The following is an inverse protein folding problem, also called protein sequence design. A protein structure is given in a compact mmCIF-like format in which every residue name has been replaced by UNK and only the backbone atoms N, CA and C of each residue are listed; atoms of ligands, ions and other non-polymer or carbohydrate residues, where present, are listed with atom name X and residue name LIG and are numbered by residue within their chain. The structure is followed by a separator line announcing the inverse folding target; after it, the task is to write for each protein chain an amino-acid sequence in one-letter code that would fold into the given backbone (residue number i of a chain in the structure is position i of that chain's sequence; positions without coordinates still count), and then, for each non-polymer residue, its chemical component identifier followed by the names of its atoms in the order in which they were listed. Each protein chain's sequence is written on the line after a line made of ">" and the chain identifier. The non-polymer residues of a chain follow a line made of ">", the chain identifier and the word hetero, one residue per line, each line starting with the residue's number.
data_IF_485350186745
#
_entry.id   IF_485350186745
#
_cell.length_a   1.000
_cell.length_b   1.000
_cell.length_c   1.000
_cell.angle_alpha   90.00
_cell.angle_beta   90.00
_cell.angle_gamma   90.00
#
_symmetry.space_group_name_H-M   'P 1'
#
loop_
_entity.id
_entity.type
_entity.pdbx_description
1 polymer ?
#
# COMPACT_ATOMS: atom_id res chain seq x y z
N UNK A 1 42.39 -31.61 1.30
CA UNK A 1 41.06 -31.22 2.00
C UNK A 1 40.64 -30.33 1.83
N UNK A 2 40.00 -30.33 -0.01
CA UNK A 2 39.53 -29.05 -0.80
C UNK A 2 38.55 -29.58 -1.42
N UNK A 3 37.31 -30.32 -0.55
CA UNK A 3 35.59 -30.75 -1.04
C UNK A 3 34.77 -30.10 -0.41
N UNK A 4 34.80 -29.32 0.73
CA UNK A 4 33.89 -28.68 1.11
C UNK A 4 33.31 -27.59 1.67
N UNK A 5 34.03 -26.96 0.91
CA UNK A 5 33.64 -25.36 0.49
C UNK A 5 32.80 -24.90 -0.76
N UNK A 6 32.61 -25.61 -1.58
CA UNK A 6 31.88 -25.25 -2.84
C UNK A 6 30.32 -25.27 -2.70
N UNK A 7 29.96 -25.31 -0.99
CA UNK A 7 28.65 -26.00 -1.25
C UNK A 7 27.49 -24.51 -0.68
N UNK A 8 28.38 -23.85 -0.34
CA UNK A 8 27.66 -22.56 0.95
C UNK A 8 27.56 -21.18 -0.07
N UNK A 9 27.93 -20.99 -1.42
CA UNK A 9 27.86 -20.19 -2.12
C UNK A 9 27.02 -19.32 -3.24
N UNK A 10 25.68 -20.00 -2.94
CA UNK A 10 24.91 -19.79 -3.65
C UNK A 10 23.04 -19.70 -3.26
N UNK A 11 22.70 -19.20 -2.02
CA UNK A 11 22.11 -18.08 -1.43
C UNK A 11 22.07 -16.92 -1.60
N UNK A 12 21.80 -16.23 -2.29
CA UNK A 12 22.14 -14.88 -2.98
C UNK A 12 20.56 -14.28 -2.85
N UNK A 13 19.81 -14.44 -1.86
CA UNK A 13 17.84 -14.01 -1.95
C UNK A 13 17.84 -13.21 -2.40
N UNK A 14 18.19 -12.24 -3.36
CA UNK A 14 17.72 -10.77 -4.11
C UNK A 14 16.51 -10.33 -3.39
N UNK A 15 16.71 -9.44 -2.52
CA UNK A 15 15.08 -8.33 -1.89
C UNK A 15 14.79 -7.80 -3.10
N UNK A 16 14.12 -8.35 -4.20
CA UNK A 16 12.60 -7.36 -4.92
C UNK A 16 12.07 -7.04 -3.76
N UNK A 17 11.67 -5.67 -3.60
CA UNK A 17 10.78 -5.03 -3.07
C UNK A 17 9.73 -5.45 -4.08
N UNK A 18 8.80 -4.76 -3.88
CA UNK A 18 7.29 -5.02 -4.62
C UNK A 18 6.85 -3.61 -4.52
N UNK A 19 6.75 -3.03 -5.39
CA UNK A 19 5.82 -1.49 -5.40
C UNK A 19 4.55 -1.95 -6.48
N UNK A 20 4.11 -0.54 -5.96
CA UNK A 20 3.28 0.02 -6.67
C UNK A 20 2.81 1.44 -7.43
N UNK A 21 1.30 1.42 -8.58
CA UNK A 21 1.55 2.74 -9.18
C UNK A 21 0.20 3.05 -8.50
N UNK A 22 -0.59 4.28 -8.86
CA UNK A 22 -1.73 4.64 -8.91
C UNK A 22 -2.00 5.00 -10.33
N UNK A 23 -2.93 4.39 -10.76
CA UNK A 23 -3.59 4.61 -12.14
C UNK A 23 -4.28 5.48 -12.77
N UNK A 24 -5.28 5.35 -11.29
CA UNK A 24 -6.24 6.73 -11.39
C UNK A 24 -6.89 7.06 -10.14
N UNK A 25 -7.12 7.89 -9.07
CA UNK A 25 -6.57 9.58 -9.90
C UNK A 25 -5.10 9.87 -10.12
N UNK A 26 -4.61 10.88 -10.73
CA UNK A 26 -3.39 11.45 -11.06
C UNK A 26 -2.64 11.84 -9.87
N UNK A 27 -1.24 10.72 -9.97
CA UNK A 27 -0.39 11.29 -8.95
C UNK A 27 -0.12 12.34 -9.14
N UNK A 28 0.43 13.62 -7.82
CA UNK A 28 1.09 14.95 -8.03
C UNK A 28 2.66 14.25 -7.41
N UNK A 29 3.24 15.12 -7.93
CA UNK A 29 5.32 14.75 -7.95
C UNK A 29 5.25 13.71 -8.96
N UNK A 30 6.65 13.45 -9.20
CA UNK A 30 7.43 13.01 -10.18
C UNK A 30 7.17 11.34 -9.30
N UNK A 31 6.58 10.19 -10.10
CA UNK A 31 6.97 8.86 -8.82
C UNK A 31 8.17 7.96 -8.88
N UNK A 32 8.88 7.92 -7.94
CA UNK A 32 10.25 7.18 -7.66
C UNK A 32 9.84 5.84 -6.54
N UNK A 33 9.93 5.18 -7.63
CA UNK A 33 10.41 3.69 -6.62
C UNK A 33 10.79 3.71 -5.37
N UNK A 34 12.40 4.47 -5.61
CA UNK A 34 13.32 4.41 -4.04
C UNK A 34 12.61 5.23 -3.25
N UNK A 35 11.97 6.09 -3.65
CA UNK A 35 11.13 6.76 -2.82
C UNK A 35 9.82 6.52 -1.51
N UNK A 36 9.21 5.43 -2.27
CA UNK A 36 7.92 5.17 -2.33
C UNK A 36 7.66 4.65 -0.90
N UNK A 37 8.30 3.97 0.11
CA UNK A 37 8.37 4.04 1.32
C UNK A 37 8.77 4.97 2.10
N UNK A 38 8.44 6.48 1.55
CA UNK A 38 9.05 7.49 2.60
C UNK A 38 7.06 7.76 2.59
N UNK A 39 6.43 7.86 4.19
CA UNK A 39 5.34 8.78 4.22
C UNK A 39 5.42 10.89 3.95
N UNK A 40 4.69 11.03 3.66
CA UNK A 40 3.05 10.56 3.75
C UNK A 40 3.00 10.33 2.21
N UNK A 41 3.23 10.64 0.89
CA UNK A 41 3.18 10.86 -0.50
C UNK A 41 4.63 10.49 -1.40
N UNK A 42 5.16 9.03 -0.57
CA UNK A 42 6.12 8.76 -1.77
C UNK A 42 6.99 9.54 -1.87
N UNK A 43 7.98 10.10 -0.56
CA UNK A 43 9.02 11.72 -0.57
C UNK A 43 8.64 12.71 -1.38
N UNK A 44 7.37 12.97 -2.03
CA UNK A 44 7.32 14.04 -2.28
C UNK A 44 6.26 15.32 -1.34
N UNK A 45 6.30 16.23 -1.30
CA UNK A 45 5.71 17.47 -0.85
C UNK A 45 4.86 17.98 -1.19
N UNK A 46 3.50 17.79 -1.10
CA UNK A 46 2.47 18.38 -2.30
C UNK A 46 2.46 19.83 -1.07
N UNK A 47 1.71 20.69 -1.80
CA UNK A 47 0.98 21.99 -1.77
C UNK A 47 -0.37 22.54 -1.95
N UNK A 48 -1.35 21.77 -1.25
CA UNK A 48 -2.71 22.49 -1.62
C UNK A 48 -2.81 23.35 -2.52
N UNK A 49 -2.59 24.03 -1.50
CA UNK A 49 -2.73 26.46 -2.19
C UNK A 49 -2.40 25.88 -3.72
N UNK A 50 -0.98 25.69 -3.69
CA UNK A 50 0.16 26.30 -5.63
C UNK A 50 -0.56 24.27 -6.65
N UNK A 51 -1.19 23.82 -6.22
CA UNK A 51 -1.37 22.65 -6.90
C UNK A 51 -2.60 22.18 -7.31
N UNK A 52 -2.29 21.94 -8.88
CA UNK A 52 -3.43 21.11 -10.11
C UNK A 52 -4.26 19.97 -9.00
N UNK A 53 -5.53 20.03 -9.16
CA UNK A 53 -6.25 19.00 -8.73
C UNK A 53 -7.25 18.61 -9.76
N UNK A 54 -7.63 17.09 -9.78
CA UNK A 54 -8.39 16.65 -9.90
C UNK A 54 -9.82 16.53 -9.63
N UNK A 55 -10.86 16.54 -10.29
CA UNK A 55 -12.45 16.82 -9.53
C UNK A 55 -12.59 15.02 -8.68
N UNK A 56 -13.05 14.95 -7.83
CA UNK A 56 -13.17 13.69 -6.94
C UNK A 56 -14.79 13.76 -6.53
N UNK A 57 -15.35 13.00 -7.24
CA UNK A 57 -17.22 13.42 -6.77
C UNK A 57 -17.31 12.70 -5.10
N UNK A 58 -18.04 13.23 -4.43
CA UNK A 58 -18.08 12.80 -3.06
C UNK A 58 -19.65 11.65 -2.96
N UNK A 59 -19.79 11.58 -3.84
CA UNK A 59 -21.57 10.57 -3.69
C UNK A 59 -20.62 8.73 -4.57
N UNK A 60 -19.33 8.88 -4.84
CA UNK A 60 -18.45 7.82 -5.04
C UNK A 60 -17.86 8.18 -6.45
N UNK A 61 -16.62 7.88 -6.22
CA UNK A 61 -15.64 8.11 -7.69
C UNK A 61 -14.57 6.72 -7.30
N UNK A 62 -13.82 6.47 -7.75
CA UNK A 62 -12.41 5.07 -7.72
C UNK A 62 -11.20 5.61 -7.59
N UNK A 63 -10.51 4.56 -7.10
CA UNK A 63 -9.32 4.58 -7.01
C UNK A 63 -8.69 3.53 -7.69
N UNK A 64 -7.74 3.10 -9.07
CA UNK A 64 -7.03 2.07 -9.55
C UNK A 64 -5.68 2.02 -8.99
N UNK A 65 -5.25 1.33 -8.61
CA UNK A 65 -3.90 0.67 -8.46
C UNK A 65 -3.09 -0.31 -8.96
N UNK A 66 -2.20 -0.39 -9.36
CA UNK A 66 -1.42 -1.53 -9.86
C UNK A 66 -0.16 -1.83 -9.10
N UNK A 67 -0.26 -3.10 -8.15
CA UNK A 67 0.94 -3.70 -7.21
C UNK A 67 1.62 -5.14 -7.62
N UNK A 68 2.84 -5.08 -7.32
CA UNK A 68 3.33 -6.23 -7.74
C UNK A 68 3.35 -7.20 -6.70
N UNK A 69 3.26 -6.61 -5.77
CA UNK A 69 2.94 -8.06 -4.48
C UNK A 69 1.58 -9.03 -4.92
N UNK A 70 2.31 -10.11 -4.04
CA UNK A 70 1.42 -10.84 -4.03
C UNK A 70 0.16 -10.89 -3.63
N UNK A 71 -0.04 -9.90 -2.53
CA UNK A 71 -1.00 -9.30 -1.63
C UNK A 71 -0.69 -8.28 -1.08
N UNK A 72 -2.06 -6.83 -1.33
CA UNK A 72 -1.73 -5.99 -0.55
C UNK A 72 -2.85 -5.41 0.53
N UNK A 73 -2.41 -4.92 1.25
CA UNK A 73 -3.68 -4.08 1.98
C UNK A 73 -4.13 -2.92 1.89
N UNK A 74 -4.64 -2.09 1.56
CA UNK A 74 -4.88 -0.89 1.02
C UNK A 74 -6.02 0.29 2.43
N UNK A 75 -5.33 1.03 2.35
CA UNK A 75 -5.57 2.57 3.04
C UNK A 75 -5.96 4.14 1.84
N UNK A 76 -7.29 4.16 2.09
CA UNK A 76 -7.76 5.30 1.28
C UNK A 76 -7.87 6.52 2.61
N UNK A 77 -6.52 7.57 2.27
CA UNK A 77 -7.08 8.76 3.63
C UNK A 77 -6.82 9.95 2.74
N UNK A 78 -7.15 10.94 3.38
CA UNK A 78 -7.55 12.04 2.63
C UNK A 78 -6.86 13.28 4.29
N UNK A 79 -6.54 14.18 3.65
CA UNK A 79 -6.39 15.59 4.43
C UNK A 79 -6.38 17.25 4.14
N UNK A 80 -6.80 18.12 4.73
CA UNK A 80 -6.65 19.55 4.15
C UNK A 80 -5.37 20.20 4.81
N UNK A 81 -4.17 19.36 5.52
CA UNK A 81 -3.24 20.17 5.73
C UNK A 81 -2.20 20.30 4.86
N UNK A 82 -1.71 21.72 4.04
CA UNK A 82 -1.66 22.60 2.98
C UNK A 82 -0.11 21.30 2.60
N UNK A 83 1.04 20.73 3.80
CA UNK A 83 1.75 20.51 3.38
C UNK A 83 1.29 18.71 3.89
N UNK A 84 0.34 18.33 3.85
CA UNK A 84 -0.55 16.75 4.24
C UNK A 84 0.52 16.04 5.00
N UNK A 85 0.98 16.68 6.39
CA UNK A 85 2.11 16.34 7.47
C UNK A 85 1.00 15.61 8.50
N UNK A 86 -0.21 16.36 8.60
CA UNK A 86 -0.98 15.62 9.41
C UNK A 86 -2.79 15.62 9.36
N UNK A 87 -3.46 15.26 10.54
CA UNK A 87 -5.15 15.02 9.97
C UNK A 87 -5.64 14.31 9.00
N UNK A 88 -4.91 13.38 8.74
CA UNK A 88 -5.41 12.11 8.23
C UNK A 88 -6.75 10.99 8.47
N UNK A 89 -7.34 11.32 7.96
CA UNK A 89 -8.93 11.00 7.64
C UNK A 89 -9.12 10.14 6.73
N UNK A 90 -9.68 8.99 7.12
CA UNK A 90 -9.76 7.38 6.67
C UNK A 90 -10.65 7.62 5.72
N UNK A 91 -11.12 7.67 4.12
CA UNK A 91 -12.16 7.54 3.59
C UNK A 91 -13.27 6.59 3.04
N UNK A 92 -12.38 4.80 3.43
CA UNK A 92 -13.01 3.93 2.94
C UNK A 92 -12.35 2.66 4.16
N UNK A 93 -13.62 1.84 4.19
CA UNK A 93 -12.76 0.43 4.53
C UNK A 93 -11.65 -0.27 4.14
N UNK A 94 -11.08 -0.75 5.28
CA UNK A 94 -9.38 -1.22 4.49
C UNK A 94 -9.75 -2.16 3.70
N UNK A 95 -8.97 -2.72 2.51
CA UNK A 95 -9.42 -3.69 1.26
C UNK A 95 -7.98 -4.32 1.48
N UNK A 96 -8.04 -5.97 1.47
CA UNK A 96 -6.92 -6.85 0.88
C UNK A 96 -7.60 -6.87 -0.10
N UNK A 97 -6.20 -6.25 -1.31
CA UNK A 97 -6.41 -7.45 -2.21
C UNK A 97 -5.38 -8.55 -2.00
N UNK A 98 -5.50 -9.66 -2.95
CA UNK A 98 -5.16 -10.60 -2.88
C UNK A 98 -5.17 -11.21 -4.85
N UNK A 99 -3.64 -11.43 -4.85
CA UNK A 99 -2.71 -11.42 -6.38
C UNK A 99 -2.54 -10.48 -6.64
N UNK A 100 -1.21 -9.75 -7.58
CA UNK A 100 -0.38 -8.97 -8.43
C UNK A 100 -1.56 -8.15 -9.55
N UNK A 101 -1.37 -7.48 -10.04
CA UNK A 101 -1.66 -6.53 -11.29
C UNK A 101 -2.84 -5.35 -10.74
N UNK A 102 -3.13 -5.02 -11.87
CA UNK A 102 -4.35 -3.77 -11.82
C UNK A 102 -5.56 -4.37 -11.00
N UNK A 103 -6.03 -3.06 -9.93
CA UNK A 103 -7.08 -3.52 -9.12
C UNK A 103 -7.49 -2.22 -9.04
N UNK A 104 -9.15 -2.12 -9.12
CA UNK A 104 -9.89 -0.01 -8.36
C UNK A 104 -11.30 -1.28 -7.27
N UNK A 105 -10.72 -0.23 -6.12
CA UNK A 105 -11.48 0.53 -5.85
C UNK A 105 -12.64 1.24 -6.10
N UNK A 106 -14.09 0.98 -6.41
CA UNK A 106 -14.95 1.56 -6.32
C UNK A 106 -15.90 2.50 -5.51
N UNK A 107 -16.54 3.40 -6.12
CA UNK A 107 -18.31 3.88 -5.21
C UNK A 107 -17.41 4.39 -3.92
N UNK A 108 -16.03 4.84 -3.66
CA UNK A 108 -15.51 5.51 -2.52
C UNK A 108 -16.04 7.01 -2.29
N UNK A 109 -17.22 6.85 -1.29
CA UNK A 109 -18.08 7.79 -1.26
C UNK A 109 -17.27 8.78 -0.01
N UNK A 110 -17.35 9.84 0.31
CA UNK A 110 -16.82 11.09 0.88
C UNK A 110 -17.75 11.85 1.42
N UNK A 111 -17.91 12.31 2.85
CA UNK A 111 -18.90 13.05 3.40
C UNK A 111 -18.83 14.36 2.72
N UNK A 112 -19.72 14.52 2.15
CA UNK A 112 -20.44 15.61 0.96
C UNK A 112 -20.39 17.57 1.65
N UNK A 113 -20.03 17.61 3.16
CA UNK A 113 -19.85 18.58 3.55
C UNK A 113 -18.01 19.36 3.55
N UNK A 114 -17.58 18.09 2.65
CA UNK A 114 -16.10 18.13 1.76
C UNK A 114 -16.48 18.98 0.47
N UNK A 115 -17.48 19.07 -0.07
CA UNK A 115 -17.44 19.61 -1.51
C UNK A 115 -16.98 21.05 -1.48
N UNK A 116 -16.32 21.70 -3.03
CA UNK A 116 -15.61 22.29 -2.39
C UNK A 116 -14.54 22.54 -2.15
N UNK A 117 -13.71 21.68 -1.33
CA UNK A 117 -12.80 22.15 -1.08
C UNK A 117 -11.77 21.22 -1.90
N UNK A 118 -10.27 21.75 -1.97
CA UNK A 118 -9.40 20.76 -2.13
C UNK A 118 -8.52 20.01 -0.67
N UNK A 119 -8.18 18.96 -0.97
CA UNK A 119 -7.15 18.18 -0.60
C UNK A 119 -6.34 16.94 -1.17
N UNK A 120 -5.12 16.71 -0.57
CA UNK A 120 -4.57 15.87 -0.61
C UNK A 120 -5.05 14.17 0.19
N UNK A 121 -5.35 13.43 -1.12
CA UNK A 121 -5.73 11.93 -1.14
C UNK A 121 -4.44 10.94 -1.12
N UNK A 122 -4.11 10.31 -0.05
CA UNK A 122 -2.66 9.38 -0.04
C UNK A 122 -3.40 8.05 0.15
N UNK A 123 -2.93 7.37 -1.09
CA UNK A 123 -3.04 5.84 -1.52
C UNK A 123 -1.89 5.30 -0.78
N UNK A 124 -2.60 4.22 -0.10
CA UNK A 124 -1.30 3.79 1.02
C UNK A 124 -1.36 2.08 0.85
N UNK A 125 -0.48 1.59 0.12
CA UNK A 125 -0.51 0.15 0.44
C UNK A 125 0.44 -0.56 1.48
N UNK A 126 -0.01 -1.57 2.03
CA UNK A 126 0.47 -2.27 2.89
C UNK A 126 1.18 -3.48 2.36
N UNK A 127 2.38 -4.25 2.10
CA UNK A 127 2.92 -5.09 1.94
C UNK A 127 3.37 -6.01 2.81
N UNK A 128 4.58 -6.80 1.74
CA UNK A 128 5.09 -8.13 2.90
C UNK A 128 6.21 -7.65 3.31
N UNK A 129 6.61 -6.36 2.63
CA UNK A 129 8.05 -5.70 2.84
C UNK A 129 8.11 -4.10 3.29
N UNK A 130 6.69 -3.71 3.18
CA UNK A 130 6.61 -2.39 3.82
C UNK A 130 5.59 -1.60 3.84
N UNK A 131 5.27 -0.14 4.14
CA UNK A 131 4.36 0.41 3.82
C UNK A 131 4.62 1.32 2.42
N UNK A 132 4.20 1.98 1.48
CA UNK A 132 4.33 2.43 0.43
C UNK A 132 3.18 3.73 0.46
N UNK A 133 3.47 4.71 -0.52
CA UNK A 133 2.97 5.50 -0.36
C UNK A 133 2.86 6.43 -1.97
N UNK A 134 1.60 6.85 -1.83
CA UNK A 134 1.67 7.84 -3.74
C UNK A 134 0.23 8.80 -3.01
N UNK A 135 0.38 9.96 -3.58
CA UNK A 135 -0.31 10.73 -3.33
C UNK A 135 -1.17 11.43 -4.40
N UNK A 136 -2.23 11.74 -4.68
CA UNK A 136 -3.11 12.81 -5.94
C UNK A 136 -3.54 13.73 -4.96
N UNK A 137 -3.62 14.99 -5.70
CA UNK A 137 -4.14 16.03 -4.87
C UNK A 137 -5.76 16.32 -5.98
N UNK A 138 -6.86 16.28 -5.08
CA UNK A 138 -8.15 16.03 -5.15
C UNK A 138 -8.75 17.46 -4.87
N UNK A 139 -10.03 17.62 -5.79
CA UNK A 139 -10.67 19.04 -5.70
C UNK A 139 -12.58 18.26 -5.59
N UNK A 140 -12.85 18.46 -4.15
CA UNK A 140 -14.23 17.67 -3.68
C UNK A 140 -15.47 18.40 -4.35
N UNK A 141 -16.10 17.17 -5.50
CA UNK A 141 -17.64 17.64 -6.20
C UNK A 141 -18.64 17.14 -5.84
N UNK A 142 -19.72 17.32 -6.37
CA UNK A 142 -20.91 16.98 -5.92
C UNK A 142 -21.33 15.76 -7.09
N UNK A 143 -22.03 15.07 -6.49
CA UNK A 143 -22.48 13.47 -7.59
C UNK A 143 -21.73 12.49 -7.47
N UNK A 144 -21.95 11.88 -8.35
CA UNK A 144 -21.10 10.03 -8.60
C UNK A 144 -20.36 10.05 -9.95
N UNK A 145 -19.05 9.55 -10.21
CA UNK A 145 -18.06 9.38 -10.73
C UNK A 145 -18.98 8.47 -12.21
N UNK A 146 -18.78 8.78 -13.13
CA UNK A 146 -18.83 7.66 -14.22
C UNK A 146 -17.33 7.37 -13.83
N UNK A 147 -17.02 5.12 -14.12
CA UNK A 147 -16.30 4.73 -13.84
C UNK A 147 -15.00 5.07 -14.65
N UNK A 148 -14.02 5.36 -14.30
CA UNK A 148 -12.42 5.81 -15.42
C UNK A 148 -11.89 4.20 -15.97
N UNK A 149 -11.59 4.82 -17.26
CA UNK A 149 -10.95 3.46 -18.01
C UNK A 149 -10.26 3.04 -17.66
N UNK A 150 -9.36 3.11 -16.61
CA UNK A 150 -7.94 2.88 -15.61
C UNK A 150 -8.48 2.09 -14.28
N UNK A 151 -10.06 2.09 -14.30
CA UNK A 151 -10.69 1.31 -13.21
C UNK A 151 -10.84 -0.26 -13.71
N UNK A 152 -9.94 -1.31 -13.39
CA UNK A 152 -10.06 -2.63 -13.80
C UNK A 152 -9.39 -2.95 -12.72
N UNK A 153 -9.88 -4.67 -13.32
CA UNK A 153 -9.92 -5.75 -12.23
C UNK A 153 -9.26 -6.73 -12.72
N UNK A 154 -7.83 -7.24 -12.29
CA UNK A 154 -7.44 -8.53 -13.07
C UNK A 154 -7.96 -9.74 -12.72
N UNK A 155 -8.14 -10.69 -13.56
CA UNK A 155 -8.45 -12.00 -13.45
C UNK A 155 -7.96 -12.76 -12.36
N UNK A 156 -7.01 -12.49 -11.88
CA UNK A 156 -6.14 -13.29 -10.74
C UNK A 156 -6.60 -12.38 -9.65
N UNK A 157 -7.11 -11.67 -9.51
CA UNK A 157 -7.03 -10.36 -9.00
C UNK A 157 -8.51 -10.74 -7.77
N UNK A 158 -9.14 -10.98 -5.95
CA UNK A 158 -9.65 -10.62 -5.57
C UNK A 158 -9.73 -9.59 -4.21
N UNK A 159 -10.52 -9.13 -4.08
CA UNK A 159 -10.33 -8.17 -3.13
C UNK A 159 -11.61 -8.53 -1.85
N UNK A 160 -11.25 -8.40 -0.44
CA UNK A 160 -11.98 -8.18 0.45
C UNK A 160 -11.77 -6.82 1.72
N UNK A 161 -12.43 -6.58 2.69
CA UNK A 161 -12.33 -5.24 3.75
C UNK A 161 -11.34 -6.48 4.61
N UNK A 162 -10.83 -5.87 5.74
CA UNK A 162 -10.24 -6.31 6.58
C UNK A 162 -9.90 -5.26 7.28
N UNK A 163 -9.38 -5.97 9.15
CA UNK A 163 -8.64 -4.74 9.43
C UNK A 163 -7.37 -4.75 9.25
N UNK A 164 -6.63 -3.90 9.24
CA UNK A 164 -4.82 -3.78 9.46
C UNK A 164 -4.75 -2.50 10.36
N UNK A 165 -3.93 -2.65 11.85
CA UNK A 165 -3.94 -2.19 12.75
C UNK A 165 -2.56 -1.32 12.12
N UNK A 166 -1.81 -1.63 11.53
CA UNK A 166 -0.49 -1.13 11.00
C UNK A 166 -1.20 0.55 10.07
N UNK A 167 -1.95 0.08 9.00
CA UNK A 167 -2.72 1.06 8.35
C UNK A 167 -3.47 1.44 8.94
N UNK A 168 -4.23 1.63 10.10
CA UNK A 168 -4.79 2.06 11.17
C UNK A 168 -4.41 3.06 11.89
N UNK A 169 -2.88 2.51 12.31
CA UNK A 169 -2.15 3.42 13.15
C UNK A 169 -1.90 4.91 11.91
N UNK A 170 -2.03 5.21 11.18
CA UNK A 170 -1.74 6.15 9.78
C UNK A 170 -2.75 6.88 9.62
N UNK A 171 -3.86 6.76 10.73
CA UNK A 171 -4.64 7.81 10.31
C UNK A 171 -5.46 8.11 11.96
N UNK A 172 -4.44 7.68 12.95
CA UNK A 172 -4.53 7.76 14.56
C UNK A 172 -3.60 8.60 14.87
N UNK A 173 -2.38 9.03 14.69
CA UNK A 173 -1.20 9.33 15.12
C UNK A 173 -0.46 10.65 14.20
N UNK A 174 -1.52 11.97 14.26
CA UNK A 174 -1.32 12.94 13.71
C UNK A 174 -1.00 13.34 15.27
N UNK A 175 0.08 13.35 15.24
CA UNK A 175 0.78 13.92 16.80
C UNK A 175 2.46 13.78 16.17
N UNK A 176 2.64 14.12 15.63
CA UNK A 176 4.77 14.31 15.19
C UNK A 176 5.28 14.98 16.81
N UNK A 177 5.65 13.91 16.98
CA UNK A 177 7.19 14.44 18.19
C UNK A 177 8.23 15.42 17.30
N UNK A 178 8.14 16.52 17.91
CA UNK A 178 9.13 17.49 17.32
C UNK A 178 10.61 16.71 17.87
N UNK A 179 11.53 16.77 16.94
CA UNK A 179 13.05 16.17 16.54
C UNK A 179 13.69 17.56 17.74
N UNK A 180 13.18 17.60 18.92
CA UNK A 180 14.14 18.33 19.89
C UNK A 180 14.74 17.76 20.81
N UNK A 181 16.47 17.57 20.63
CA UNK A 181 17.48 17.08 20.74
C UNK A 181 18.13 18.01 21.77
N UNK A 182 17.44 17.89 23.19
CA UNK A 182 18.19 18.88 24.78
C UNK A 182 18.37 17.79 25.65
N UNK A 183 19.30 18.11 26.44
CA UNK A 183 19.93 17.29 27.14
C UNK A 183 19.58 18.05 29.04
N UNK A 184 18.81 18.11 29.85
CA UNK A 184 17.77 18.47 30.87
C UNK A 184 18.17 16.98 32.20
N UNK A 185 18.97 17.13 32.91
CA UNK A 185 18.99 16.14 33.98
C UNK A 185 18.67 16.69 35.84
N UNK A 186 18.46 15.75 36.67
CA UNK A 186 18.32 15.81 37.60
C UNK A 186 16.79 16.23 38.11
N UNK A 187 16.06 15.15 39.40
CA UNK A 187 14.57 15.84 39.77
C UNK A 187 14.57 14.81 40.90
N UNK A 188 14.78 13.87 41.58
CA UNK A 188 14.88 13.70 43.17
C UNK A 188 13.46 13.01 43.36
N UNK A 189 13.25 11.99 44.11
CA UNK A 189 12.23 10.92 44.88
C UNK A 189 11.76 11.96 45.95
N UNK A 190 10.21 11.11 46.53
CA UNK A 190 9.74 11.13 47.63
C UNK A 190 8.47 10.33 48.07
N UNK A 191 8.67 10.28 49.56
CA UNK A 191 8.25 8.88 50.29
C UNK A 191 6.86 8.18 50.72
N UNK A 192 7.22 7.31 50.77
CA UNK A 192 6.06 5.80 51.70
C UNK A 192 5.57 6.36 52.86
N UNK A 193 4.43 5.68 52.61
CA UNK A 193 3.47 5.36 54.17
C UNK A 193 3.24 4.05 54.14
N UNK A 194 3.30 3.82 55.47
CA UNK A 194 3.31 2.63 56.53
C UNK A 194 1.76 2.26 56.69
N UNK A 195 1.13 1.20 56.89
CA UNK A 195 0.34 0.55 57.06
C UNK A 195 0.24 -0.68 57.44
N UNK A 196 0.51 -1.17 58.86
CA UNK A 196 0.28 -2.43 58.85
C UNK A 196 -1.10 -2.51 60.01
N UNK A 197 -1.53 -4.24 60.49
CA UNK A 197 -0.67 -5.46 60.87
C UNK A 197 -2.00 -6.23 60.90
N UNK A 198 -1.88 -7.23 60.17
CA UNK A 198 -1.80 -8.34 60.66
C UNK A 198 -3.04 -9.18 61.45
N UNK A 199 -3.45 -10.41 61.72
CA UNK A 199 -3.35 -11.96 60.80
C UNK A 199 -4.45 -13.05 60.72
N UNK A 200 -4.48 -13.68 59.78
CA UNK A 200 -4.52 -15.16 60.40
C UNK A 200 -4.10 -16.12 59.39
N UNK A 201 -3.93 -17.59 59.81
CA UNK A 201 -2.92 -18.89 59.01
C UNK A 201 -3.84 -19.25 58.10
N UNK A 202 -3.57 -20.42 57.42
CA UNK A 202 -2.08 -21.22 56.98
C UNK A 202 -1.98 -21.69 55.48
N UNK A 203 -1.36 -22.40 55.05
CA UNK A 203 -0.95 -23.81 55.59
C UNK A 203 0.47 -24.06 54.45
N UNK A 204 1.26 -24.75 55.07
CA UNK A 204 2.47 -26.23 54.42
C UNK A 204 1.97 -26.22 53.11
N UNK A 205 3.08 -26.70 52.08
CA UNK A 205 4.22 -26.80 51.82
C UNK A 205 5.13 -27.06 50.85
N UNK A 206 6.19 -26.38 50.84
CA UNK A 206 7.40 -26.76 49.38
C UNK A 206 7.68 -28.11 49.51
N UNK A 207 9.18 -28.39 49.40
CA UNK A 207 9.80 -27.79 47.84
C UNK A 207 9.88 -28.90 46.94
N UNK A 208 11.28 -28.09 45.78
CA UNK A 208 12.51 -29.22 45.10
C UNK A 208 11.77 -30.02 44.27
N UNK A 209 12.79 -30.72 43.45
CA UNK A 209 14.54 -29.80 43.02
C UNK A 209 15.14 -30.01 41.45
N UNK A 210 15.40 -29.53 40.71
CA UNK A 210 16.91 -30.00 39.89
C UNK A 210 17.01 -31.09 38.94
N UNK A 211 17.89 -30.56 37.57
CA UNK A 211 18.41 -31.74 36.95
C UNK A 211 18.01 -31.88 35.63
N UNK A 212 17.85 -30.80 34.53
CA UNK A 212 19.48 -31.59 33.83
C UNK A 212 18.75 -32.77 32.99
N UNK A 213 19.18 -32.88 31.23
CA UNK A 213 20.52 -33.32 30.73
C UNK A 213 19.86 -33.76 29.58
N UNK A 214 21.23 -33.61 28.84
CA UNK A 214 21.49 -34.38 27.60
C UNK A 214 20.64 -34.20 26.09
N UNK A 215 21.44 -33.27 25.06
CA UNK A 215 20.93 -33.37 23.74
C UNK A 215 20.56 -34.52 23.38
N UNK A 216 19.94 -34.28 21.83
CA UNK A 216 19.22 -34.99 20.67
C UNK A 216 19.40 -34.70 19.31
N UNK A 217 20.53 -34.94 18.62
CA UNK A 217 20.68 -35.07 17.34
C UNK A 217 19.73 -35.82 16.49
N UNK A 218 18.40 -34.88 15.32
CA UNK A 218 17.72 -35.40 15.02
C UNK A 218 17.63 -35.20 13.35
N UNK A 219 18.68 -35.42 12.75
CA UNK A 219 18.65 -35.14 11.18
C UNK A 219 17.95 -36.35 10.11
N UNK A 220 16.46 -35.74 9.66
CA UNK A 220 15.78 -36.22 8.96
C UNK A 220 15.68 -35.70 7.42
N UNK A 221 16.88 -36.46 7.09
CA UNK A 221 16.63 -36.41 5.39
C UNK A 221 16.06 -36.69 4.52
N UNK A 222 15.32 -36.32 3.64
CA UNK A 222 14.22 -37.07 2.58
C UNK A 222 14.47 -36.31 1.42
N UNK A 223 15.01 -37.07 0.56
CA UNK A 223 15.29 -37.27 -0.78
C UNK A 223 14.65 -37.07 -1.42
N UNK A 224 13.88 -36.36 -1.95
CA UNK A 224 12.84 -36.46 -2.76
C UNK A 224 13.75 -36.48 -4.10
N UNK A 225 13.71 -37.12 -5.27
CA UNK A 225 13.78 -36.88 -6.58
C UNK A 225 12.87 -36.68 -7.66
N UNK A 226 12.85 -35.70 -8.45
CA UNK A 226 12.22 -35.15 -9.28
C UNK A 226 13.04 -35.47 -10.58
N UNK A 227 12.20 -35.65 -11.65
CA UNK A 227 13.73 -36.16 -12.70
C UNK A 227 13.09 -34.60 -14.05
N UNK A 228 14.17 -33.90 -14.61
CA UNK A 228 14.39 -33.20 -15.25
C UNK A 228 14.15 -33.73 -16.78
N UNK A 229 12.72 -33.89 -17.53
CA UNK A 229 12.12 -34.16 -19.04
C UNK A 229 11.75 -32.60 -19.48
N UNK A 230 12.36 -32.04 -20.63
CA UNK A 230 11.34 -31.50 -21.67
C UNK A 230 11.52 -30.16 -21.72
N UNK A 231 13.16 -28.93 -21.83
CA UNK A 231 13.19 -28.07 -22.77
C UNK A 231 11.95 -27.85 -23.54
N UNK A 232 11.12 -27.12 -24.28
CA UNK A 232 10.61 -27.36 -25.25
C UNK A 232 10.89 -25.76 -25.94
N UNK A 233 11.40 -26.14 -27.42
CA UNK A 233 12.04 -24.66 -27.64
C UNK A 233 10.93 -24.10 -28.54
N UNK A 234 10.59 -22.67 -28.17
CA UNK A 234 9.66 -21.90 -29.35
C UNK A 234 9.98 -20.73 -29.66
N UNK A 235 10.86 -20.28 -30.89
CA UNK A 235 11.68 -19.18 -31.39
C UNK A 235 10.35 -19.04 -32.42
N UNK A 236 10.44 -18.20 -32.68
CA UNK A 236 9.19 -17.08 -34.29
C UNK A 236 8.36 -17.88 -34.03
N UNK A 237 7.68 -17.34 -34.93
CA UNK A 237 7.57 -16.23 -35.89
C UNK A 237 6.15 -15.30 -35.38
N UNK A 238 6.20 -13.86 -35.03
CA UNK A 238 5.00 -12.97 -35.85
C UNK A 238 4.94 -11.58 -35.66
N UNK A 239 6.19 -10.81 -36.73
CA UNK A 239 5.65 -9.33 -36.33
C UNK A 239 5.02 -8.89 -38.45
N UNK A 240 4.81 -7.81 -38.03
CA UNK A 240 3.89 -7.36 -39.41
C UNK A 240 2.14 -7.78 -39.82
N UNK A 241 1.30 -7.45 -38.96
CA UNK A 241 -0.15 -6.50 -39.86
C UNK A 241 0.39 -5.16 -39.42
N UNK A 242 0.89 -4.33 -40.25
CA UNK A 242 0.77 -3.77 -41.73
C UNK A 242 -0.72 -3.47 -41.83
N UNK A 243 -1.25 -2.28 -41.16
CA UNK A 243 -1.81 -1.19 -41.33
C UNK A 243 -2.48 -1.13 -42.71
N UNK A 244 -3.56 -1.43 -42.32
CA UNK A 244 -4.88 -0.75 -43.05
C UNK A 244 -6.27 -1.15 -42.13
N UNK A 245 -6.95 -0.26 -42.53
CA UNK A 245 -7.22 0.78 -43.37
C UNK A 245 -7.15 2.03 -43.06
N UNK A 246 -6.94 3.07 -43.77
CA UNK A 246 -7.31 4.19 -43.99
C UNK A 246 -8.19 4.79 -45.16
N UNK A 247 -8.57 5.74 -45.57
CA UNK A 247 -8.93 6.36 -46.64
C UNK A 247 -10.55 5.62 -47.17
N UNK A 248 -11.51 6.19 -46.88
CA UNK A 248 -13.03 6.00 -47.51
C UNK A 248 -13.52 6.99 -47.38
N UNK A 249 -13.42 8.30 -48.24
CA UNK A 249 -14.27 9.29 -48.81
C UNK A 249 -14.72 10.65 -47.50
N UNK A 250 -13.44 11.47 -47.98
CA UNK A 250 -13.99 12.49 -47.76
C UNK A 250 -14.03 13.22 -49.19
N UNK A 251 -14.91 13.37 -49.89
CA UNK A 251 -15.24 14.46 -51.45
C UNK A 251 -16.18 15.04 -51.49
N UNK A 252 -16.33 16.04 -52.01
CA UNK A 252 -16.97 17.49 -52.06
C UNK A 252 -17.97 17.60 -53.14
N UNK A 253 -18.89 18.37 -52.47
CA UNK A 253 -20.40 18.76 -53.29
C UNK A 253 -21.58 19.15 -52.93
N UNK A 254 -21.64 20.73 -52.72
CA UNK A 254 -22.41 21.40 -52.31
C UNK A 254 -21.96 22.10 -53.99
N UNK A 255 -23.45 22.77 -54.27
CA UNK A 255 -24.39 23.03 -53.93
C UNK A 255 -26.11 22.60 -55.01
N UNK A 256 -27.39 22.68 -54.28
CA UNK A 256 -28.17 22.40 -55.02
C UNK A 256 -29.28 23.70 -55.12
N UNK A 257 -29.80 24.79 -56.44
CA UNK A 257 -30.85 26.01 -56.00
C UNK A 257 -32.05 25.16 -56.40
N UNK A 258 -33.36 25.87 -55.65
CA UNK A 258 -34.55 25.72 -56.19
C UNK A 258 -35.49 26.18 -55.21
N UNK A 259 -36.41 26.66 -54.75
CA UNK A 259 -37.57 27.49 -56.04
C UNK A 259 -38.61 26.88 -55.32
N UNK A 260 -39.34 26.77 -54.30
CA UNK A 260 -40.63 27.40 -54.81
C UNK A 260 -40.62 28.17 -53.10
#
# INVERSE_FOLDING_TARGET
>A
MIRSVLATALLLVARANAHFTVQYPNTVGEFKDDDEGKDPCGGYSPNITDIQTVDFHVGGDAVATKSTHPQTNWLYRITFDDLAKNNWTQVYGIVQQSGPGDYCTKDITVPSEYVGKKAILSIVGSGLDGVLYQCSAVHFVNGTADTPSACVNGSSITASYTSDDKLSSLVSSSTVGDDNSDSGSSGTPSPSTSGSSTPSATHNAAPSLQTLSTEGFGALLITGAMLLVGFGNFSETSSKIVRMQQDLHLEDGSPFRGLL
#
